data_IF_593616743036
#
_entry.id   IF_593616743036
#
_cell.length_a   1.000
_cell.length_b   1.000
_cell.length_c   1.000
_cell.angle_alpha   90.00
_cell.angle_beta   90.00
_cell.angle_gamma   90.00
#
_symmetry.space_group_name_H-M   'P 1'
#
loop_
_entity.id
_entity.type
_entity.pdbx_description
1 polymer ?
#
# COMPACT_ATOMS: atom_id res chain seq x y z
N UNK A 1 -29.55 6.87 -11.58
CA UNK A 1 -28.46 6.85 -11.05
C UNK A 1 -28.36 5.48 -10.21
N UNK A 2 -28.20 3.95 -10.52
CA UNK A 2 -28.17 3.13 -9.55
C UNK A 2 -27.66 3.57 -8.33
N UNK A 3 -28.11 3.34 -7.01
CA UNK A 3 -27.61 3.96 -6.22
C UNK A 3 -27.61 2.30 -4.77
N UNK A 4 -26.62 1.80 -5.03
CA UNK A 4 -26.49 0.56 -4.08
C UNK A 4 -26.61 0.52 -2.62
N UNK A 5 -27.14 1.78 -2.69
CA UNK A 5 -28.14 2.23 -0.94
C UNK A 5 -27.06 2.88 -0.23
N UNK A 6 -27.48 2.58 0.97
CA UNK A 6 -26.54 3.44 2.01
C UNK A 6 -25.39 3.25 2.24
N UNK A 7 -24.38 4.09 2.31
CA UNK A 7 -23.05 3.54 2.89
C UNK A 7 -22.88 3.33 3.67
N UNK A 8 -22.59 2.04 4.24
CA UNK A 8 -21.45 1.49 5.95
C UNK A 8 -20.14 1.59 5.71
N UNK A 9 -19.24 2.33 6.42
CA UNK A 9 -18.20 1.76 6.94
C UNK A 9 -18.21 0.92 8.41
N UNK A 10 -17.37 -0.16 7.88
CA UNK A 10 -17.24 -0.98 9.03
C UNK A 10 -15.23 -1.43 8.87
N UNK A 11 -14.86 -1.67 10.15
CA UNK A 11 -13.25 -2.03 10.20
C UNK A 11 -12.69 -2.69 11.03
N UNK A 12 -12.05 -3.53 10.93
CA UNK A 12 -11.06 -4.32 12.16
C UNK A 12 -10.55 -3.23 12.77
N UNK A 13 -9.21 -3.62 13.58
CA UNK A 13 -8.72 -3.07 14.47
C UNK A 13 -6.79 -2.69 13.78
N UNK A 14 -6.88 -3.24 12.53
CA UNK A 14 -5.31 -2.63 12.14
C UNK A 14 -5.22 -1.48 11.51
N UNK A 15 -6.06 -0.33 11.36
CA UNK A 15 -5.78 1.09 11.06
C UNK A 15 -6.58 1.73 11.41
N UNK A 16 -7.51 2.11 12.59
CA UNK A 16 -8.12 2.89 12.89
C UNK A 16 -8.24 4.45 12.69
N UNK A 17 -7.12 4.81 12.73
CA UNK A 17 -6.91 6.35 12.32
C UNK A 17 -6.84 6.90 10.57
N UNK A 18 -6.71 5.84 9.82
CA UNK A 18 -7.18 6.03 8.40
C UNK A 18 -8.34 5.25 8.09
N UNK A 19 -9.38 4.67 9.02
CA UNK A 19 -11.14 4.50 8.63
C UNK A 19 -11.58 6.10 9.31
N UNK A 20 -10.86 6.62 10.63
CA UNK A 20 -11.34 7.66 10.88
C UNK A 20 -11.24 9.11 9.62
N UNK A 21 -9.85 9.63 8.81
CA UNK A 21 -9.53 10.16 7.92
C UNK A 21 -10.40 9.81 6.57
N UNK A 22 -11.07 8.31 6.87
CA UNK A 22 -11.98 8.33 5.27
C UNK A 22 -12.91 8.38 5.74
N UNK A 23 -13.63 8.70 7.08
CA UNK A 23 -15.03 8.64 7.68
C UNK A 23 -15.61 10.24 7.81
N UNK A 24 -14.21 10.91 7.87
CA UNK A 24 -14.57 12.68 7.59
C UNK A 24 -14.26 12.91 6.09
N UNK A 25 -13.80 12.13 5.28
CA UNK A 25 -13.94 12.87 4.24
C UNK A 25 -15.59 12.04 3.32
N UNK A 26 -15.86 11.04 3.74
CA UNK A 26 -17.29 10.91 3.70
C UNK A 26 -18.08 11.53 4.13
N UNK A 27 -18.20 12.01 5.38
CA UNK A 27 -19.31 12.67 6.14
C UNK A 27 -19.85 11.60 6.68
N UNK A 28 -19.71 10.48 6.62
CA UNK A 28 -20.28 9.23 7.21
C UNK A 28 -19.42 8.27 8.51
N UNK A 29 -20.06 8.40 9.40
CA UNK A 29 -19.60 7.94 10.99
C UNK A 29 -19.54 6.20 10.85
N UNK A 30 -18.46 5.57 11.10
CA UNK A 30 -17.99 4.27 11.40
C UNK A 30 -19.22 3.85 12.12
N UNK A 31 -19.73 2.53 11.22
CA UNK A 31 -20.90 1.99 12.13
C UNK A 31 -20.05 1.10 13.20
N UNK A 32 -20.83 0.93 14.48
CA UNK A 32 -20.72 0.38 15.17
C UNK A 32 -20.49 -1.14 15.35
N UNK A 33 -18.93 -1.61 15.56
CA UNK A 33 -18.22 -2.66 15.28
C UNK A 33 -17.32 -2.80 16.47
N UNK A 34 -17.60 -3.89 17.17
CA UNK A 34 -16.04 -4.36 17.84
C UNK A 34 -15.87 -5.74 17.38
N UNK A 35 -14.00 -5.41 17.22
CA UNK A 35 -12.99 -7.02 16.96
C UNK A 35 -12.51 -6.80 18.31
N UNK A 36 -12.58 -7.77 18.95
CA UNK A 36 -11.86 -8.47 20.22
C UNK A 36 -11.09 -9.90 19.83
N UNK A 37 -10.92 -10.79 20.76
CA UNK A 37 -9.86 -11.69 20.72
C UNK A 37 -9.99 -12.24 21.96
N UNK A 38 -10.77 -13.47 22.00
CA UNK A 38 -10.39 -14.62 23.20
C UNK A 38 -9.09 -15.00 23.97
N UNK A 39 -9.27 -15.54 25.24
CA UNK A 39 -7.92 -15.53 25.81
C UNK A 39 -6.89 -16.80 25.07
N UNK A 40 -8.00 -17.59 23.82
CA UNK A 40 -6.78 -18.40 23.64
C UNK A 40 -6.51 -18.22 21.84
N UNK A 41 -6.73 -17.11 21.80
CA UNK A 41 -6.10 -16.06 20.12
C UNK A 41 -7.72 -16.08 19.32
N UNK A 42 -8.54 -17.20 19.50
CA UNK A 42 -9.42 -16.71 18.79
C UNK A 42 -10.18 -15.00 18.61
N UNK A 43 -10.87 -14.94 17.39
CA UNK A 43 -11.15 -13.26 17.14
C UNK A 43 -12.53 -13.91 17.19
N UNK A 44 -13.67 -12.83 17.65
CA UNK A 44 -14.77 -11.89 17.92
C UNK A 44 -15.02 -10.93 17.55
N UNK A 45 -16.02 -11.00 16.91
CA UNK A 45 -16.94 -9.65 16.19
C UNK A 45 -17.93 -9.54 16.62
N UNK A 46 -18.50 -7.90 17.08
CA UNK A 46 -20.12 -7.66 17.43
C UNK A 46 -20.31 -6.53 16.23
N UNK A 47 -21.04 -6.85 15.78
CA UNK A 47 -21.90 -5.78 15.14
C UNK A 47 -23.36 -5.38 15.32
N UNK A 48 -23.37 -4.04 15.71
CA UNK A 48 -24.12 -3.21 16.97
C UNK A 48 -25.29 -2.82 15.61
N UNK A 49 -24.77 -1.93 14.72
CA UNK A 49 -25.74 -1.73 13.43
C UNK A 49 -26.52 -2.62 12.95
N UNK A 50 -27.55 -2.29 12.29
CA UNK A 50 -28.26 -2.60 11.03
C UNK A 50 -27.34 -2.48 9.31
N UNK A 51 -26.99 -3.76 8.97
CA UNK A 51 -26.46 -3.97 8.11
C UNK A 51 -27.54 -4.08 6.52
N UNK A 52 -28.66 -4.81 7.16
CA UNK A 52 -29.36 -5.32 6.32
C UNK A 52 -29.49 -4.47 4.51
N UNK A 53 -29.04 -5.02 3.63
CA UNK A 53 -29.73 -4.48 2.09
C UNK A 53 -29.03 -2.83 2.44
N UNK A 54 -27.43 -2.59 3.41
CA UNK A 54 -26.96 -1.52 2.53
C UNK A 54 -25.67 -2.02 1.95
N UNK A 55 -24.75 -1.04 1.30
CA UNK A 55 -23.71 -1.20 0.72
C UNK A 55 -22.48 -0.94 1.73
N UNK A 56 -21.79 -2.07 1.92
CA UNK A 56 -20.48 -2.30 3.02
C UNK A 56 -19.77 -2.02 2.71
N UNK A 57 -19.06 -1.10 2.63
CA UNK A 57 -17.18 -1.28 2.98
C UNK A 57 -16.49 -1.43 4.10
N UNK A 58 -15.99 -2.81 4.01
CA UNK A 58 -15.16 -3.37 5.46
C UNK A 58 -13.45 -2.56 4.91
N UNK A 59 -13.01 -2.00 5.82
CA UNK A 59 -11.57 -1.49 5.44
C UNK A 59 -10.89 -1.74 6.50
N UNK A 60 -9.75 -2.52 5.80
CA UNK A 60 -8.98 -3.46 6.77
C UNK A 60 -8.16 -3.90 5.88
N UNK A 61 -6.50 -3.04 6.03
CA UNK A 61 -5.28 -3.36 5.78
C UNK A 61 -4.40 -4.74 6.65
N UNK A 62 -4.05 -5.61 5.32
CA UNK A 62 -3.77 -6.80 5.89
C UNK A 62 -1.99 -7.04 6.42
N UNK A 63 -1.81 -6.20 7.04
CA UNK A 63 -0.38 -6.07 7.70
C UNK A 63 -0.50 -6.47 8.63
N UNK A 64 0.95 -5.97 9.72
CA UNK A 64 1.38 -6.94 11.01
C UNK A 64 0.63 -6.64 12.47
N UNK A 65 -0.25 -7.76 12.84
CA UNK A 65 0.21 -8.95 12.80
C UNK A 65 -1.01 -9.86 11.71
N UNK A 66 -0.40 -10.30 11.01
CA UNK A 66 -0.67 -10.20 9.25
C UNK A 66 -2.19 -11.47 9.38
N UNK A 67 -1.59 -12.36 10.27
CA UNK A 67 -2.58 -13.14 10.34
C UNK A 67 -3.75 -12.88 11.11
N UNK A 68 -3.60 -12.18 12.15
CA UNK A 68 -4.79 -11.45 13.04
C UNK A 68 -5.54 -10.98 11.94
N UNK A 69 -4.90 -9.94 11.10
CA UNK A 69 -5.68 -8.76 10.93
C UNK A 69 -6.51 -9.49 9.42
N UNK A 70 -5.97 -10.38 9.02
CA UNK A 70 -6.65 -11.31 7.52
C UNK A 70 -7.66 -12.09 8.29
N UNK A 71 -7.93 -12.73 9.33
CA UNK A 71 -9.04 -13.48 9.99
C UNK A 71 -9.60 -12.44 10.19
N UNK A 72 -9.36 -11.11 10.73
CA UNK A 72 -10.22 -10.41 11.32
C UNK A 72 -11.45 -9.78 10.00
N UNK A 73 -10.43 -9.81 9.02
CA UNK A 73 -10.88 -9.09 7.82
C UNK A 73 -12.27 -10.26 7.04
N UNK A 74 -11.58 -11.44 7.28
CA UNK A 74 -12.87 -12.75 6.68
C UNK A 74 -13.81 -13.13 7.70
N UNK A 75 -13.57 -12.97 9.11
CA UNK A 75 -14.90 -13.32 10.07
C UNK A 75 -16.12 -12.07 9.58
N UNK A 76 -15.31 -10.58 9.43
CA UNK A 76 -16.32 -9.05 9.13
C UNK A 76 -16.86 -9.50 8.16
N UNK A 77 -16.77 -10.48 7.24
CA UNK A 77 -17.34 -10.27 5.59
C UNK A 77 -18.17 -11.29 6.02
N UNK A 78 -17.76 -12.76 6.81
CA UNK A 78 -18.90 -13.84 6.40
C UNK A 78 -19.84 -13.39 7.81
N UNK A 79 -19.62 -12.23 8.70
CA UNK A 79 -20.27 -11.81 9.84
C UNK A 79 -21.42 -11.07 8.93
N UNK A 80 -20.84 -9.84 7.94
CA UNK A 80 -21.66 -8.99 7.16
C UNK A 80 -22.84 -9.72 6.15
N UNK A 81 -22.33 -11.06 5.81
CA UNK A 81 -22.72 -11.96 4.74
C UNK A 81 -23.96 -12.31 5.39
N UNK A 82 -24.00 -13.09 6.38
CA UNK A 82 -25.11 -13.68 7.90
C UNK A 82 -26.09 -11.93 7.92
N UNK A 83 -26.01 -10.91 8.15
CA UNK A 83 -26.60 -10.10 8.79
C UNK A 83 -27.41 -9.47 7.44
N UNK A 84 -27.25 -10.17 6.18
CA UNK A 84 -27.57 -10.40 5.12
C UNK A 84 -27.70 -8.44 4.43
N UNK A 85 -26.18 -7.80 4.16
CA UNK A 85 -25.54 -6.85 4.05
C UNK A 85 -26.25 -6.90 2.62
N UNK A 86 -25.97 -6.51 1.39
CA UNK A 86 -26.40 -6.07 0.08
C UNK A 86 -25.07 -6.20 -1.12
N UNK A 87 -24.34 -5.81 -0.09
CA UNK A 87 -23.24 -5.54 -1.11
C UNK A 87 -21.92 -5.57 -0.26
N UNK A 88 -21.38 -6.33 -0.28
CA UNK A 88 -19.92 -6.81 0.71
C UNK A 88 -18.70 -6.06 -0.12
N UNK A 89 -17.70 -4.66 0.06
CA UNK A 89 -16.95 -4.36 -0.35
C UNK A 89 -15.48 -4.55 0.33
N UNK A 90 -14.33 -5.34 0.21
CA UNK A 90 -13.44 -5.44 1.06
C UNK A 90 -12.66 -4.47 0.54
N UNK A 91 -12.07 -3.34 1.49
CA UNK A 91 -11.15 -2.30 1.23
C UNK A 91 -9.69 -2.82 1.79
N UNK A 92 -9.38 -3.18 1.15
CA UNK A 92 -7.49 -4.07 1.38
C UNK A 92 -6.34 -2.64 1.37
N UNK A 93 -6.18 -1.21 1.72
CA UNK A 93 -5.59 -0.36 1.11
C UNK A 93 -3.84 -1.17 1.45
N UNK A 94 -3.65 -1.86 1.86
CA UNK A 94 -2.32 -2.93 2.23
C UNK A 94 -2.56 -4.74 2.09
N UNK A 95 -2.24 -5.17 1.00
CA UNK A 95 -2.67 -6.37 1.12
C UNK A 95 -1.34 -7.63 1.48
N UNK A 96 -1.64 -8.23 2.00
CA UNK A 96 -0.69 -9.12 2.83
C UNK A 96 -0.22 -10.34 2.16
N UNK A 97 0.65 -10.52 2.27
CA UNK A 97 1.28 -12.06 1.33
C UNK A 97 1.19 -11.53 -0.35
N UNK A 98 1.01 -10.43 -0.70
CA UNK A 98 1.11 -9.94 -2.04
C UNK A 98 2.62 -10.32 -2.94
N UNK A 99 3.71 -10.13 -1.83
CA UNK A 99 4.71 -11.04 -2.33
C UNK A 99 5.31 -12.17 -2.63
N UNK A 100 4.23 -12.97 -2.35
CA UNK A 100 3.80 -14.44 -2.70
C UNK A 100 2.90 -15.00 -3.91
N UNK A 101 3.00 -13.91 -4.76
CA UNK A 101 2.45 -13.58 -6.04
C UNK A 101 2.89 -15.04 -7.44
N UNK A 102 4.08 -15.84 -7.25
CA UNK A 102 4.26 -16.65 -8.10
C UNK A 102 5.28 -17.62 -7.29
N UNK A 103 5.32 -18.71 -8.24
CA UNK A 103 6.60 -19.41 -7.72
C UNK A 103 8.56 -19.00 -8.21
N UNK A 104 9.12 -19.47 -6.97
CA UNK A 104 10.80 -18.39 -7.91
C UNK A 104 11.31 -20.41 -7.57
N UNK A 105 11.33 -21.00 -6.84
CA UNK A 105 11.64 -22.76 -6.40
C UNK A 105 10.30 -23.14 -6.82
N UNK A 106 10.81 -24.34 -7.05
CA UNK A 106 10.16 -25.74 -7.20
C UNK A 106 8.91 -25.82 -6.13
N UNK A 107 7.97 -26.34 -5.61
CA UNK A 107 7.05 -26.65 -4.27
C UNK A 107 6.76 -25.35 -3.49
N UNK A 108 7.16 -24.14 -3.82
CA UNK A 108 6.57 -22.63 -3.31
C UNK A 108 5.03 -22.91 -3.32
N UNK A 109 4.28 -22.06 -2.93
CA UNK A 109 3.36 -21.23 -2.56
C UNK A 109 2.81 -20.59 -3.67
N UNK A 110 1.84 -20.49 -4.03
CA UNK A 110 1.39 -18.90 -4.27
C UNK A 110 0.29 -17.97 -3.33
N UNK A 111 0.41 -17.59 -1.95
CA UNK A 111 -0.59 -17.23 -1.39
C UNK A 111 -0.70 -15.96 -1.49
N UNK A 112 -0.45 -15.33 -2.16
CA UNK A 112 -1.54 -14.18 -3.19
C UNK A 112 -2.75 -15.15 -3.51
N UNK A 113 -2.69 -15.93 -4.37
CA UNK A 113 -3.67 -16.27 -4.44
C UNK A 113 -4.76 -17.15 -3.64
N UNK A 114 -4.18 -17.98 -2.87
CA UNK A 114 -4.95 -18.46 -1.62
C UNK A 114 -5.33 -17.77 -0.58
N UNK A 115 -4.32 -16.47 -0.65
CA UNK A 115 -5.69 -15.13 0.25
C UNK A 115 -6.61 -14.69 -0.58
N UNK A 116 -6.48 -14.28 -1.82
CA UNK A 116 -7.93 -13.76 -2.91
C UNK A 116 -9.22 -14.94 -2.66
N UNK A 117 -8.77 -16.34 -2.69
CA UNK A 117 -9.75 -17.36 -2.78
C UNK A 117 -10.53 -17.03 -1.13
N UNK A 118 -9.55 -16.81 -0.33
CA UNK A 118 -10.35 -16.35 0.92
C UNK A 118 -11.26 -15.77 0.92
N UNK A 119 -10.69 -14.14 1.26
CA UNK A 119 -11.67 -13.41 0.53
C UNK A 119 -12.87 -13.77 -0.06
N UNK A 120 -12.74 -14.15 -1.71
CA UNK A 120 -14.06 -14.35 -2.33
C UNK A 120 -14.60 -15.03 -1.78
N UNK A 121 -14.55 -16.28 -0.95
CA UNK A 121 -15.57 -17.52 -0.24
C UNK A 121 -16.07 -16.79 0.75
N UNK A 122 -14.98 -16.11 1.54
CA UNK A 122 -15.68 -15.56 3.14
C UNK A 122 -17.11 -14.91 2.19
N UNK A 123 -17.26 -14.03 0.94
CA UNK A 123 -18.00 -13.71 0.70
C UNK A 123 -18.14 -11.69 0.48
N UNK A 124 -17.03 -11.64 -0.20
CA UNK A 124 -16.53 -10.06 -0.81
C UNK A 124 -17.54 -10.44 -2.35
N UNK A 125 -17.94 -8.88 -2.33
CA UNK A 125 -18.50 -8.75 -3.95
C UNK A 125 -17.48 -8.50 -4.79
N UNK A 126 -16.70 -7.22 -4.29
CA UNK A 126 -15.51 -6.14 -4.43
C UNK A 126 -14.42 -6.41 -4.01
N UNK A 127 -12.97 -5.73 -4.38
CA UNK A 127 -11.83 -5.78 -3.70
C UNK A 127 -11.39 -4.44 -3.82
N UNK A 128 -11.45 -3.30 -2.73
CA UNK A 128 -10.41 -2.45 -3.33
C UNK A 128 -9.01 -2.00 -2.88
N UNK A 129 -7.80 -2.24 -3.39
CA UNK A 129 -6.94 -2.23 -3.02
C UNK A 129 -5.63 -1.31 -3.64
N UNK A 130 -4.43 -0.75 -2.82
CA UNK A 130 -3.94 -0.05 -3.43
C UNK A 130 -2.00 -0.34 -3.52
N UNK A 131 -1.51 -0.35 -5.00
CA UNK A 131 -0.28 -0.21 -5.10
C UNK A 131 0.12 -2.12 -4.88
N UNK A 132 -0.31 -3.03 -5.52
CA UNK A 132 0.18 -4.61 -5.26
C UNK A 132 1.25 -4.36 -5.45
N UNK A 133 1.96 -5.47 -5.21
CA UNK A 133 3.49 -5.71 -5.59
C UNK A 133 3.50 -6.32 -6.80
N UNK A 134 2.43 -7.01 -7.56
CA UNK A 134 2.73 -7.38 -8.81
C UNK A 134 1.30 -7.22 -9.32
N UNK A 135 1.14 -6.41 -10.77
CA UNK A 135 -0.48 -6.02 -10.77
C UNK A 135 -1.66 -7.58 -11.10
N UNK A 136 -0.58 -8.43 -11.60
CA UNK A 136 -1.48 -9.45 -12.23
C UNK A 136 -2.28 -10.42 -10.73
N UNK A 137 -2.17 -9.78 -9.59
CA UNK A 137 -2.48 -9.98 -8.33
C UNK A 137 -4.09 -9.95 -8.82
N UNK A 138 -4.39 -8.84 -9.37
CA UNK A 138 -5.77 -9.02 -9.37
C UNK A 138 -6.77 -9.91 -10.42
N UNK A 139 -5.88 -10.41 -10.81
CA UNK A 139 -6.44 -11.79 -11.66
C UNK A 139 -6.56 -12.87 -10.84
N UNK A 140 -5.88 -13.00 -9.49
CA UNK A 140 -6.31 -14.27 -8.70
C UNK A 140 -7.58 -14.23 -7.97
N UNK A 141 -8.45 -12.82 -8.09
CA UNK A 141 -9.84 -12.80 -7.70
C UNK A 141 -10.69 -12.81 -9.15
N UNK A 142 -11.32 -13.58 -8.98
CA UNK A 142 -13.16 -14.32 -9.46
C UNK A 142 -14.10 -13.11 -9.38
N UNK A 143 -13.69 -11.82 -8.48
CA UNK A 143 -14.53 -10.68 -8.02
C UNK A 143 -13.78 -9.92 -8.55
N UNK A 144 -15.11 -8.48 -9.12
CA UNK A 144 -14.47 -7.06 -9.34
C UNK A 144 -12.88 -6.74 -8.22
N UNK A 145 -12.02 -6.26 -8.74
CA UNK A 145 -10.76 -5.41 -8.01
C UNK A 145 -11.04 -4.09 -8.62
N UNK A 146 -10.48 -3.30 -7.56
CA UNK A 146 -10.19 -1.60 -7.66
C UNK A 146 -8.98 -1.67 -7.61
N UNK A 147 -7.89 -1.32 -8.28
CA UNK A 147 -6.25 -1.06 -7.89
C UNK A 147 -6.11 0.36 -8.05
N UNK A 148 -6.07 1.13 -6.77
CA UNK A 148 -5.25 2.26 -6.62
C UNK A 148 -4.22 2.50 -7.06
N UNK A 149 -3.72 3.44 -6.90
CA UNK A 149 -2.14 3.70 -6.99
C UNK A 149 -1.77 5.16 -6.36
N UNK A 150 -1.33 5.23 -4.65
CA UNK A 150 -0.46 6.55 -4.36
C UNK A 150 0.61 7.27 -4.73
N UNK A 151 1.04 6.82 -5.96
CA UNK A 151 2.12 7.69 -6.50
C UNK A 151 1.70 8.80 -7.13
N UNK A 152 0.45 9.64 -7.22
CA UNK A 152 0.17 10.93 -7.56
C UNK A 152 0.45 12.02 -6.15
N UNK A 153 -0.02 10.94 -5.19
CA UNK A 153 0.04 11.74 -3.73
C UNK A 153 1.73 11.52 -3.05
N UNK A 154 2.26 10.71 -3.59
CA UNK A 154 3.36 10.82 -3.14
C UNK A 154 4.47 11.38 -4.14
N UNK A 155 3.96 11.83 -5.15
CA UNK A 155 4.89 12.99 -5.93
C UNK A 155 4.29 14.32 -5.71
N UNK A 156 3.51 14.23 -5.41
CA UNK A 156 2.73 15.59 -4.77
C UNK A 156 3.38 16.15 -4.08
N UNK A 157 3.80 15.59 -2.70
CA UNK A 157 4.43 15.37 -1.51
C UNK A 157 6.12 16.29 -2.05
N UNK A 158 6.48 15.22 -2.97
CA UNK A 158 7.82 15.89 -3.48
C UNK A 158 8.08 17.14 -4.02
N UNK A 159 6.69 17.65 -4.99
CA UNK A 159 6.69 18.63 -5.87
C UNK A 159 6.59 20.02 -4.60
N UNK A 160 5.71 19.63 -3.22
CA UNK A 160 5.76 20.85 -2.34
C UNK A 160 6.32 20.71 -1.54
N UNK A 161 7.44 19.75 -1.40
CA UNK A 161 8.59 19.95 -0.18
C UNK A 161 10.50 20.08 -0.79
N UNK A 162 10.22 19.88 -1.75
CA UNK A 162 11.68 19.69 -2.26
C UNK A 162 11.65 20.72 -3.57
N UNK A 163 13.05 21.56 -4.14
CA UNK A 163 12.81 21.63 -5.71
C UNK A 163 13.29 20.60 -6.89
N UNK A 164 12.31 20.15 -7.45
CA UNK A 164 12.02 19.29 -7.96
C UNK A 164 12.68 19.28 -9.56
N UNK A 165 13.31 20.66 -9.29
CA UNK A 165 13.80 21.21 -11.41
C UNK A 165 14.96 20.31 -11.56
N UNK A 166 15.79 19.44 -10.69
CA UNK A 166 17.31 19.08 -10.88
C UNK A 166 17.08 17.80 -10.34
N UNK A 167 15.74 16.58 -10.50
CA UNK A 167 15.42 15.35 -9.46
C UNK A 167 15.87 14.22 -10.48
N UNK A 168 16.50 13.12 -10.37
CA UNK A 168 15.84 11.87 -10.98
C UNK A 168 15.10 10.90 -10.01
N UNK A 169 14.31 10.44 -10.91
CA UNK A 169 13.65 9.08 -9.66
C UNK A 169 14.09 7.48 -10.51
N UNK A 170 14.60 6.65 -9.51
CA UNK A 170 15.23 5.98 -9.02
C UNK A 170 14.43 4.74 -8.95
N UNK A 171 14.73 3.73 -9.64
CA UNK A 171 14.21 2.42 -9.61
C UNK A 171 15.27 1.70 -8.57
N UNK A 172 15.11 1.29 -7.55
CA UNK A 172 16.29 -0.01 -7.05
C UNK A 172 16.04 -1.07 -6.99
N UNK A 173 15.70 -1.64 -8.13
CA UNK A 173 15.62 -2.71 -8.99
C UNK A 173 15.28 -2.91 -10.31
N UNK A 174 14.78 -3.59 -11.21
CA UNK A 174 14.72 -3.91 -12.49
C UNK A 174 13.27 -4.14 -12.20
N UNK A 175 12.36 -5.02 -11.39
CA UNK A 175 10.91 -5.02 -11.12
C UNK A 175 10.38 -3.70 -10.96
N UNK A 176 11.06 -2.77 -10.36
CA UNK A 176 10.25 -1.50 -9.83
C UNK A 176 10.09 0.11 -11.31
N UNK A 177 11.03 -0.38 -12.28
CA UNK A 177 10.91 0.65 -13.44
C UNK A 177 9.34 0.74 -13.64
N UNK A 178 8.71 0.27 -14.53
CA UNK A 178 7.65 0.83 -14.12
C UNK A 178 6.30 1.60 -13.17
N UNK A 179 6.57 1.75 -12.20
CA UNK A 179 6.23 3.05 -11.04
C UNK A 179 7.12 3.63 -10.64
N UNK A 180 8.49 3.71 -11.28
CA UNK A 180 9.58 4.57 -11.47
C UNK A 180 8.83 5.85 -12.54
N UNK A 181 8.90 5.19 -13.35
CA UNK A 181 8.36 5.62 -14.77
C UNK A 181 7.59 6.78 -14.31
N UNK A 182 6.11 5.83 -13.90
CA UNK A 182 4.82 6.54 -13.67
C UNK A 182 4.98 7.94 -12.29
N UNK A 183 5.95 7.32 -11.50
CA UNK A 183 6.16 8.59 -10.45
C UNK A 183 7.03 9.97 -11.42
N UNK A 184 7.60 9.65 -12.35
CA UNK A 184 8.74 10.77 -12.78
C UNK A 184 7.45 11.51 -13.85
N UNK A 185 6.78 10.29 -14.77
CA UNK A 185 5.66 11.23 -15.40
C UNK A 185 4.84 12.64 -14.38
N UNK A 186 4.56 11.53 -13.05
CA UNK A 186 3.81 13.17 -12.16
C UNK A 186 5.25 13.98 -11.53
N UNK A 187 6.16 13.66 -11.67
CA UNK A 187 7.52 14.87 -11.71
C UNK A 187 7.70 15.44 -12.93
N UNK A 188 6.47 15.88 -13.84
CA UNK A 188 6.68 16.74 -14.83
C UNK A 188 7.87 15.77 -16.30
N UNK A 189 7.97 14.55 -16.06
CA UNK A 189 8.32 13.97 -16.87
C UNK A 189 10.18 13.84 -16.44
N UNK A 190 10.12 14.15 -15.48
CA UNK A 190 11.55 14.00 -14.56
C UNK A 190 12.20 12.64 -15.46
N UNK A 191 14.20 12.55 -15.57
CA UNK A 191 14.59 11.57 -15.95
C UNK A 191 14.77 10.23 -14.90
N UNK A 192 14.61 8.98 -15.04
CA UNK A 192 14.71 7.86 -14.71
C UNK A 192 15.90 6.98 -14.70
N UNK A 193 16.51 6.80 -13.66
CA UNK A 193 17.81 6.03 -13.13
C UNK A 193 17.24 4.69 -12.39
N UNK A 194 18.20 3.20 -13.14
CA UNK A 194 17.77 1.84 -12.20
C UNK A 194 19.05 1.61 -12.01
N UNK A 195 19.11 1.25 -10.16
CA UNK A 195 19.79 0.42 -9.72
C UNK A 195 19.82 -1.38 -10.54
N UNK A 196 20.96 -1.73 -11.12
CA UNK A 196 21.09 -3.21 -11.36
C UNK A 196 22.02 -3.88 -10.41
N UNK A 197 21.54 -4.70 -9.74
CA UNK A 197 22.40 -5.63 -8.60
C UNK A 197 22.67 -6.83 -9.51
N UNK A 198 24.10 -6.67 -9.73
CA UNK A 198 25.04 -8.03 -10.34
C UNK A 198 25.66 -8.85 -9.60
N UNK A 199 25.44 -10.21 -8.91
CA UNK A 199 26.39 -11.11 -8.42
C UNK A 199 27.30 -11.45 -9.80
N UNK A 200 28.63 -11.19 -9.29
CA UNK A 200 29.61 -12.13 -10.60
C UNK A 200 29.66 -13.41 -10.04
N UNK A 201 29.34 -13.70 -8.81
CA UNK A 201 29.77 -15.17 -8.76
C UNK A 201 29.45 -15.41 -6.89
N UNK A 202 28.38 -16.94 -6.74
CA UNK A 202 28.31 -17.35 -5.44
C UNK A 202 29.51 -16.78 -4.81
N UNK A 203 28.84 -15.90 -3.62
CA UNK A 203 30.37 -15.68 -2.44
C UNK A 203 30.99 -14.48 -2.82
N UNK A 204 30.46 -13.42 -4.21
CA UNK A 204 30.97 -12.44 -3.83
C UNK A 204 30.26 -11.42 -3.82
N UNK A 205 30.45 -9.82 -2.74
CA UNK A 205 29.59 -8.70 -2.83
C UNK A 205 28.50 -8.18 -4.02
N UNK A 206 28.01 -8.12 -3.39
CA UNK A 206 26.27 -7.34 -4.47
C UNK A 206 27.25 -6.50 -4.83
N UNK A 207 27.73 -6.04 -6.32
CA UNK A 207 28.00 -5.09 -7.02
C UNK A 207 26.27 -4.50 -7.58
N UNK A 208 26.31 -2.90 -7.27
CA UNK A 208 25.41 -2.05 -7.51
C UNK A 208 25.84 -1.02 -8.78
N UNK A 209 24.91 -1.47 -10.09
CA UNK A 209 25.41 -0.51 -11.12
C UNK A 209 24.41 0.64 -11.33
N UNK A 210 24.83 1.43 -11.39
CA UNK A 210 23.46 2.62 -11.58
C UNK A 210 23.51 3.23 -13.36
N UNK A 211 22.30 2.68 -13.70
CA UNK A 211 22.03 2.87 -15.25
C UNK A 211 21.27 4.24 -15.36
N UNK A 212 21.79 5.10 -15.94
CA UNK A 212 21.34 7.02 -16.02
C UNK A 212 22.43 7.79 -15.25
N UNK A 213 22.03 8.97 -15.91
CA UNK A 213 22.92 10.33 -15.22
C UNK A 213 22.16 10.71 -14.25
N UNK A 214 23.14 10.73 -12.77
CA UNK A 214 22.75 10.90 -11.59
C UNK A 214 23.71 12.32 -10.85
N UNK A 215 24.97 12.50 -11.47
CA UNK A 215 25.96 12.82 -10.95
C UNK A 215 25.35 14.87 -10.75
N UNK A 216 25.78 15.01 -9.59
CA UNK A 216 24.97 16.24 -9.51
C UNK A 216 23.47 16.81 -8.96
N UNK A 217 23.28 16.25 -9.17
CA UNK A 217 21.36 15.94 -9.22
C UNK A 217 20.55 15.41 -8.02
N UNK A 218 19.78 15.20 -7.21
CA UNK A 218 19.15 14.94 -6.71
C UNK A 218 18.61 13.39 -6.96
N UNK A 219 18.12 12.51 -6.17
CA UNK A 219 17.64 10.82 -6.51
C UNK A 219 16.35 10.73 -5.48
N UNK A 220 15.69 10.29 -6.29
CA UNK A 220 14.47 9.83 -4.95
C UNK A 220 14.22 8.42 -5.39
N UNK A 221 14.46 7.16 -4.45
CA UNK A 221 14.43 6.05 -4.69
C UNK A 221 12.65 5.38 -5.12
N UNK A 222 12.03 4.83 -5.55
CA UNK A 222 10.69 4.46 -6.01
C UNK A 222 10.11 3.41 -5.70
N UNK A 223 9.38 3.10 -4.56
CA UNK A 223 9.36 1.20 -4.70
C UNK A 223 7.71 1.36 -3.99
N UNK A 224 6.79 0.00 -3.76
CA UNK A 224 5.72 -0.50 -3.36
C UNK A 224 5.92 -0.24 -1.70
N UNK A 225 7.10 -1.10 -1.31
CA UNK A 225 6.77 -1.61 -0.29
C UNK A 225 8.75 -1.36 0.59
N UNK A 226 8.44 -1.01 1.71
CA UNK A 226 9.74 -0.72 2.53
C UNK A 226 9.43 -1.42 3.80
N UNK A 227 10.15 -2.89 4.01
CA UNK A 227 10.22 -3.95 4.72
C UNK A 227 11.28 -3.52 5.45
N UNK A 228 12.81 -4.56 5.75
CA UNK A 228 13.74 -4.31 6.55
C UNK A 228 14.57 -2.89 5.89
N UNK A 229 14.42 -2.05 4.94
CA UNK A 229 15.34 -0.87 4.40
C UNK A 229 16.57 -1.40 3.81
N UNK A 230 16.90 -2.78 4.15
CA UNK A 230 18.05 -3.16 3.51
C UNK A 230 18.22 -2.72 1.99
N UNK A 231 17.28 -2.66 1.00
CA UNK A 231 17.89 -2.70 0.29
C UNK A 231 17.72 -1.15 -0.29
N UNK A 232 17.03 -0.27 0.38
CA UNK A 232 16.94 1.11 0.09
C UNK A 232 18.43 1.88 0.57
N UNK A 233 18.46 1.55 2.19
CA UNK A 233 20.03 1.99 1.68
C UNK A 233 20.85 1.47 1.19
N UNK A 234 21.38 0.36 1.08
CA UNK A 234 21.97 -0.01 -0.08
C UNK A 234 22.32 0.69 -1.52
N UNK A 235 20.84 0.97 -2.06
CA UNK A 235 20.57 1.75 -2.81
C UNK A 235 21.18 3.24 -2.64
N UNK A 236 20.87 3.92 -1.54
CA UNK A 236 21.24 5.39 -1.28
C UNK A 236 22.95 5.41 -1.40
N UNK A 237 23.56 4.30 -0.67
CA UNK A 237 24.85 4.30 -0.50
C UNK A 237 25.85 4.29 -2.48
N UNK A 238 25.09 3.44 -2.55
CA UNK A 238 25.35 3.26 -4.22
C UNK A 238 25.33 4.57 -4.97
N UNK A 239 23.88 5.41 -5.01
CA UNK A 239 23.80 6.67 -5.75
C UNK A 239 24.37 7.58 -5.15
N UNK A 240 24.89 7.79 -3.79
CA UNK A 240 26.23 8.80 -3.02
C UNK A 240 26.91 8.19 -3.95
N UNK A 241 27.85 7.04 -4.13
CA UNK A 241 28.82 6.59 -5.04
C UNK A 241 29.13 7.10 -6.50
N UNK A 242 27.72 7.24 -7.10
CA UNK A 242 27.50 7.90 -8.51
C UNK A 242 27.77 9.07 -8.35
N UNK A 243 27.43 9.77 -7.29
CA UNK A 243 27.52 11.58 -7.29
C UNK A 243 26.07 11.92 -7.26
N UNK A 244 25.32 11.26 -6.79
CA UNK A 244 23.94 12.10 -6.09
C UNK A 244 24.27 12.77 -5.05
N UNK A 245 23.50 13.83 -5.47
CA UNK A 245 23.58 15.21 -4.35
C UNK A 245 22.95 15.26 -3.22
N UNK A 246 21.40 15.28 -3.32
CA UNK A 246 20.60 14.78 -2.46
C UNK A 246 19.78 13.08 -2.51
N UNK A 247 19.54 12.94 -1.54
CA UNK A 247 19.11 11.47 -2.35
C UNK A 247 17.59 10.81 -0.78
N UNK A 248 16.78 10.66 -1.40
CA UNK A 248 14.90 10.72 -0.90
C UNK A 248 14.61 9.45 -1.35
N UNK A 249 13.76 8.90 -0.66
CA UNK A 249 13.18 7.64 -0.86
C UNK A 249 11.76 7.83 -0.74
N UNK A 250 10.68 7.15 -1.26
CA UNK A 250 9.62 6.80 -1.05
C UNK A 250 9.03 5.15 -1.28
N UNK A 251 7.88 4.67 -0.47
CA UNK A 251 7.24 3.88 -0.90
C UNK A 251 5.54 3.91 -0.19
N UNK A 252 4.49 3.21 -1.09
CA UNK A 252 3.68 3.21 -0.93
C UNK A 252 3.04 2.71 0.71
N UNK A 253 3.81 1.13 0.88
CA UNK A 253 3.78 0.63 2.07
C UNK A 253 4.59 0.30 2.97
N UNK A 254 4.75 1.14 4.38
CA UNK A 254 5.84 1.53 4.88
C UNK A 254 5.36 -0.13 6.13
N UNK A 255 6.02 -1.17 6.02
CA UNK A 255 5.78 -2.30 6.74
C UNK A 255 6.84 -2.19 7.71
N UNK A 256 8.26 -1.54 7.49
CA UNK A 256 9.26 -0.76 8.64
C UNK A 256 9.87 -2.30 9.53
N UNK A 257 9.50 -3.42 9.51
CA UNK A 257 9.81 -5.12 9.86
C UNK A 257 11.39 -4.55 10.60
N UNK A 258 11.74 -5.07 11.68
CA UNK A 258 12.97 -5.42 12.14
C UNK A 258 13.49 -4.39 12.37
N UNK A 259 15.14 -4.33 11.88
CA UNK A 259 15.96 -2.68 11.82
C UNK A 259 15.41 -1.60 10.90
N UNK A 260 14.42 -1.94 10.40
CA UNK A 260 13.99 -0.88 9.22
C UNK A 260 14.56 0.58 9.87
N UNK A 261 13.99 1.05 11.05
CA UNK A 261 13.85 2.47 11.76
C UNK A 261 15.60 2.61 11.53
N UNK A 262 15.92 2.14 12.26
CA UNK A 262 17.81 2.22 12.43
C UNK A 262 18.28 2.51 11.40
N UNK A 263 18.16 1.47 10.66
CA UNK A 263 18.82 1.57 9.09
C UNK A 263 18.40 2.93 8.56
N UNK A 264 17.01 3.07 8.00
CA UNK A 264 16.50 4.71 7.45
C UNK A 264 17.30 6.14 8.41
N UNK A 265 17.44 5.73 9.63
CA UNK A 265 17.73 6.82 10.74
C UNK A 265 19.10 7.11 10.34
N UNK A 266 19.67 6.22 10.36
CA UNK A 266 21.32 5.78 9.99
C UNK A 266 21.96 5.86 8.62
N UNK A 267 21.14 6.07 7.55
CA UNK A 267 21.35 6.34 6.03
C UNK A 267 21.40 7.53 5.48
N UNK A 268 22.14 7.90 4.01
CA UNK A 268 22.31 8.67 3.49
C UNK A 268 21.17 9.46 3.12
N UNK A 269 19.86 9.33 3.36
CA UNK A 269 18.80 9.32 2.43
C UNK A 269 18.52 11.07 4.02
N UNK A 270 17.89 12.03 2.54
CA UNK A 270 17.04 12.77 3.67
C UNK A 270 16.47 13.03 4.31
N UNK A 271 15.15 11.98 3.31
CA UNK A 271 13.92 12.27 3.98
C UNK A 271 13.45 10.88 3.25
N UNK A 272 12.33 9.79 3.77
CA UNK A 272 11.70 8.70 3.08
C UNK A 272 10.34 8.42 3.58
N UNK A 273 9.52 8.66 2.61
CA UNK A 273 7.93 9.09 2.71
C UNK A 273 7.03 7.78 2.21
N UNK A 274 6.70 7.43 3.34
CA UNK A 274 5.64 6.45 3.02
C UNK A 274 3.76 6.74 3.06
N UNK A 275 3.04 5.67 2.72
CA UNK A 275 1.75 6.34 2.60
C UNK A 275 1.01 5.42 4.58
N UNK A 276 -0.34 6.23 4.71
CA UNK A 276 -0.78 5.32 5.97
C UNK A 276 -1.51 4.63 5.44
N UNK A 277 -1.46 3.60 4.50
CA UNK A 277 -1.63 2.42 3.94
C UNK A 277 -1.46 1.50 5.26
N UNK A 278 -0.52 1.71 6.10
CA UNK A 278 -0.28 0.71 7.02
C UNK A 278 0.12 2.13 8.10
N UNK A 279 -0.62 1.62 9.49
CA UNK A 279 -0.24 2.28 10.75
C UNK A 279 1.00 2.59 10.83
N UNK A 280 1.28 3.66 10.76
CA UNK A 280 2.31 3.86 11.62
C UNK A 280 2.84 4.07 13.43
N UNK A 281 3.33 3.14 14.28
CA UNK A 281 2.90 3.46 15.43
C UNK A 281 3.83 4.22 16.45
N UNK A 282 3.89 4.86 17.28
CA UNK A 282 4.78 6.23 17.69
C UNK A 282 5.91 6.06 17.49
N UNK A 283 6.36 4.69 18.31
CA UNK A 283 7.64 4.20 18.35
C UNK A 283 8.55 4.16 17.02
N UNK A 284 7.85 3.81 15.77
CA UNK A 284 8.63 3.65 14.42
C UNK A 284 8.62 5.24 13.52
N UNK A 285 8.14 6.46 14.65
CA UNK A 285 8.32 7.80 14.23
C UNK A 285 9.85 8.36 14.51
N UNK A 286 9.96 8.73 13.26
CA UNK A 286 11.99 9.40 13.09
C UNK A 286 11.43 10.50 12.05
N UNK A 287 12.33 11.34 12.45
CA UNK A 287 12.34 12.87 11.77
C UNK A 287 12.53 12.51 10.05
N UNK A 288 12.98 11.47 10.11
CA UNK A 288 13.71 11.09 8.31
C UNK A 288 12.00 10.47 7.96
N UNK A 289 11.21 10.03 8.55
CA UNK A 289 9.96 9.45 7.52
C UNK A 289 8.77 10.49 7.68
N UNK A 290 8.07 10.58 6.49
CA UNK A 290 6.92 11.49 6.71
C UNK A 290 5.91 10.64 6.33
N UNK A 291 4.75 10.89 6.73
CA UNK A 291 3.41 10.39 6.09
C UNK A 291 2.57 10.96 5.33
N UNK A 292 2.14 10.92 4.04
CA UNK A 292 1.31 11.11 2.90
C UNK A 292 -0.30 9.91 3.80
N UNK A 293 -1.18 10.89 3.47
CA UNK A 293 -2.53 10.38 3.83
C UNK A 293 -3.19 9.47 2.56
N UNK A 294 -3.48 8.49 2.29
CA UNK A 294 -4.52 7.81 1.26
C UNK A 294 -6.16 7.90 1.12
N UNK A 295 -6.08 8.58 2.88
CA UNK A 295 -7.79 8.74 2.45
C UNK A 295 -8.95 9.15 1.92
N UNK A 296 -8.28 10.65 1.30
CA UNK A 296 -8.90 10.97 0.01
C UNK A 296 -9.36 10.05 -1.13
N UNK A 297 -8.35 9.20 -1.57
CA UNK A 297 -8.28 8.67 -3.09
C UNK A 297 -9.17 7.34 -2.25
N UNK A 298 -9.08 6.91 -0.78
CA UNK A 298 -9.98 6.04 -0.60
C UNK A 298 -11.18 6.24 -0.60
N UNK A 299 -11.80 7.17 0.12
CA UNK A 299 -13.16 8.34 0.42
C UNK A 299 -13.49 8.26 -1.30
N UNK A 300 -12.94 8.99 -1.94
CA UNK A 300 -13.50 8.53 -3.65
C UNK A 300 -13.46 7.10 -4.26
N UNK A 301 -13.06 6.38 -4.43
CA UNK A 301 -13.26 5.32 -4.64
C UNK A 301 -14.59 4.81 -3.83
N UNK A 302 -14.34 4.60 -2.85
CA UNK A 302 -15.96 4.53 -2.08
C UNK A 302 -17.08 5.14 -2.84
N UNK A 303 -16.71 5.82 -2.58
CA UNK A 303 -17.96 7.23 -3.39
C UNK A 303 -18.42 6.63 -4.60
N UNK A 304 -17.52 6.72 -5.55
CA UNK A 304 -17.34 6.28 -6.84
C UNK A 304 -18.15 4.90 -7.32
N UNK A 305 -17.80 3.46 -6.49
CA UNK A 305 -17.93 2.55 -6.19
C UNK A 305 -19.23 2.31 -5.97
N UNK A 306 -20.07 3.14 -4.80
CA UNK A 306 -21.32 2.80 -4.29
C UNK A 306 -22.27 3.71 -5.63
N UNK A 307 -21.76 4.72 -6.46
CA UNK A 307 -22.44 5.28 -7.50
C UNK A 307 -22.50 4.76 -8.66
N UNK A 308 -21.61 3.49 -9.02
CA UNK A 308 -21.27 3.21 -10.30
C UNK A 308 -20.46 3.87 -11.58
N UNK A 309 -19.98 5.00 -10.42
CA UNK A 309 -18.48 5.67 -11.12
C UNK A 309 -17.57 5.26 -11.27
N UNK A 310 -17.33 5.66 -12.93
CA UNK A 310 -15.33 5.18 -12.90
C UNK A 310 -14.42 5.31 -11.97
N UNK A 311 -13.64 4.82 -11.79
CA UNK A 311 -12.53 4.59 -10.69
C UNK A 311 -11.50 5.53 -11.54
N UNK A 312 -11.06 5.05 -12.93
CA UNK A 312 -9.91 5.85 -13.05
C UNK A 312 -10.15 7.74 -13.31
N UNK A 313 -11.11 7.81 -13.16
CA UNK A 313 -11.23 9.24 -13.11
C UNK A 313 -11.03 9.82 -11.98
N UNK A 314 -10.41 9.01 -11.01
CA UNK A 314 -9.76 9.67 -9.47
C UNK A 314 -8.64 10.06 -9.54
N UNK A 315 -7.85 9.99 -11.17
CA UNK A 315 -6.59 10.41 -10.85
C UNK A 315 -6.55 11.16 -11.99
N UNK A 316 -7.26 11.97 -12.55
CA UNK A 316 -7.28 12.97 -13.48
C UNK A 316 -8.04 13.84 -12.15
N UNK A 317 -8.68 13.83 -11.25
CA UNK A 317 -8.75 15.08 -9.60
C UNK A 317 -7.22 15.38 -8.73
N UNK A 318 -6.53 14.73 -9.01
CA UNK A 318 -5.16 15.06 -8.10
C UNK A 318 -4.18 15.99 -8.89
#
# INVERSE_FOLDING_TARGET
MANHGEIVIISGNSNPDLVKKICEDLYIPRAGCTVNQFSDGEISIDIMDSVRGKDVFVIQPTSGPVNDHLMELLILIDALKRASAGRINAVVPYYGYARQDRKVKAREPITAKLVANLITKAGADRVICMDLHAGQIQGYFDIPVDHLTAIPYLAKYFKENIDTSNIVAVSPDLGGVSRTRKFAEELNGAPIAIIEKRRPKANENVVMNVIGSIEGKDCILVDDIIDTAGTVCKAAEALRKYGARNIYGCATHGVLSGPAIERIDGSLMEKFVITDTIALPPEKSIDKIDVVTVAPILASAIRRVNTDKSISKIFEEV
#
